data_IF_679403620803
#
_entry.id   IF_679403620803
#
_cell.length_a   1.000
_cell.length_b   1.000
_cell.length_c   1.000
_cell.angle_alpha   90.00
_cell.angle_beta   90.00
_cell.angle_gamma   90.00
#
_symmetry.space_group_name_H-M   'P 1'
#
loop_
_entity.id
_entity.type
_entity.pdbx_description
1 polymer ?
#
# COMPACT_ATOMS: atom_id res chain seq x y z
N UNK A 1 41.71 13.77 6.95
CA UNK A 1 41.63 13.41 8.07
C UNK A 1 40.98 12.29 7.61
N UNK A 2 41.06 11.09 7.89
CA UNK A 2 40.55 10.17 7.16
C UNK A 2 39.31 9.78 8.48
N UNK A 3 38.49 9.62 8.22
CA UNK A 3 36.92 9.31 9.28
C UNK A 3 36.28 7.93 8.42
N UNK A 4 36.66 6.57 9.71
CA UNK A 4 35.56 5.55 8.60
C UNK A 4 34.09 5.53 9.71
N UNK A 5 33.31 5.81 8.83
CA UNK A 5 31.91 5.61 9.31
C UNK A 5 31.48 4.32 8.39
N UNK A 6 30.79 3.39 9.30
CA UNK A 6 30.44 2.36 8.91
C UNK A 6 32.08 1.25 8.58
N UNK A 7 31.48 0.65 7.03
CA UNK A 7 32.65 0.09 6.57
C UNK A 7 32.99 1.29 5.74
N UNK A 8 32.35 2.45 4.78
CA UNK A 8 33.17 3.51 4.06
C UNK A 8 34.49 4.09 4.66
N UNK A 9 35.34 4.44 4.17
CA UNK A 9 36.38 5.58 4.27
C UNK A 9 36.09 6.69 4.34
N UNK A 10 35.83 7.96 4.83
CA UNK A 10 35.36 9.36 4.35
C UNK A 10 36.77 9.58 4.53
N UNK A 11 37.20 10.44 3.05
CA UNK A 11 38.14 11.24 3.37
C UNK A 11 38.11 13.31 3.57
N UNK A 12 38.40 13.59 4.62
CA UNK A 12 38.30 15.24 4.53
C UNK A 12 39.13 15.77 4.49
N UNK A 13 39.80 16.34 3.41
CA UNK A 13 40.99 17.11 3.10
C UNK A 13 40.39 18.88 3.47
N UNK A 14 41.18 18.98 4.32
CA UNK A 14 41.33 20.53 4.64
C UNK A 14 40.12 20.59 5.57
N UNK A 15 40.12 20.15 7.00
CA UNK A 15 39.02 20.70 7.98
C UNK A 15 39.69 22.02 8.60
N UNK A 16 39.63 23.50 8.10
CA UNK A 16 39.94 24.88 8.92
C UNK A 16 39.92 24.60 9.88
N UNK A 17 40.85 24.53 11.21
CA UNK A 17 41.37 24.23 12.36
C UNK A 17 40.45 24.96 13.73
N UNK A 18 39.53 26.29 12.44
CA UNK A 18 39.18 27.45 13.37
C UNK A 18 37.84 27.37 12.78
N UNK A 19 37.49 26.94 12.33
CA UNK A 19 36.18 27.00 12.01
C UNK A 19 34.80 25.66 12.67
N UNK A 20 33.84 25.94 12.97
CA UNK A 20 33.34 24.90 14.31
C UNK A 20 32.33 24.15 13.39
N UNK A 21 31.55 24.41 12.12
CA UNK A 21 30.97 23.89 11.30
C UNK A 21 31.79 23.90 10.05
N UNK A 22 31.93 22.62 9.29
CA UNK A 22 32.17 22.34 7.97
C UNK A 22 31.00 21.40 7.81
N UNK A 23 30.20 22.05 6.07
CA UNK A 23 29.49 21.44 5.45
C UNK A 23 30.31 21.03 3.99
N UNK A 24 30.29 19.49 4.09
CA UNK A 24 31.17 18.78 2.60
C UNK A 24 29.52 18.78 1.97
N UNK A 25 29.21 19.57 1.00
CA UNK A 25 28.06 19.76 0.24
C UNK A 25 27.46 18.49 -0.83
N UNK A 26 28.99 18.07 -1.51
CA UNK A 26 28.39 16.93 -2.16
C UNK A 26 27.76 15.49 -1.60
N UNK A 27 27.74 15.30 -0.37
CA UNK A 27 27.80 14.07 0.69
C UNK A 27 26.45 14.21 1.12
N UNK A 28 26.19 15.41 1.74
CA UNK A 28 25.22 15.94 2.96
C UNK A 28 25.34 15.42 3.85
N UNK A 29 27.26 15.81 4.57
CA UNK A 29 27.68 14.97 5.67
C UNK A 29 28.14 16.85 6.05
N UNK A 30 27.48 17.30 7.32
CA UNK A 30 27.90 18.58 8.58
C UNK A 30 29.12 17.28 9.64
N UNK A 31 29.99 18.51 9.27
CA UNK A 31 30.83 18.11 10.53
C UNK A 31 30.96 18.90 11.54
N UNK A 32 30.52 18.84 12.42
CA UNK A 32 30.97 19.98 13.64
C UNK A 32 31.25 19.79 14.76
N UNK A 33 32.05 20.29 15.98
CA UNK A 33 32.84 20.24 17.40
C UNK A 33 31.33 21.06 18.03
N UNK A 34 30.79 21.61 17.99
CA UNK A 34 29.83 22.23 18.31
C UNK A 34 28.34 21.06 19.10
N UNK A 35 27.98 20.93 19.85
CA UNK A 35 27.00 20.58 20.49
C UNK A 35 25.81 21.40 19.78
N UNK A 36 25.61 22.27 19.91
CA UNK A 36 24.89 23.74 19.50
C UNK A 36 24.21 23.43 18.20
N UNK A 37 25.66 23.56 17.53
CA UNK A 37 25.20 23.06 15.56
C UNK A 37 24.70 21.88 15.09
N UNK A 38 25.46 21.01 15.87
CA UNK A 38 24.65 19.30 16.20
C UNK A 38 23.28 19.27 16.28
N UNK A 39 22.80 20.03 17.20
CA UNK A 39 21.21 20.14 17.90
C UNK A 39 20.40 20.72 16.44
N UNK A 40 20.50 21.97 16.00
CA UNK A 40 20.48 22.98 15.50
C UNK A 40 19.99 22.18 14.18
N UNK A 41 20.77 21.20 13.43
CA UNK A 41 20.89 20.21 12.21
C UNK A 41 19.35 19.09 12.41
N UNK A 42 19.71 18.61 13.84
CA UNK A 42 18.97 17.67 14.31
C UNK A 42 17.24 18.31 14.51
N UNK A 43 17.34 19.10 14.55
CA UNK A 43 15.91 20.09 14.89
C UNK A 43 15.21 20.39 13.19
N UNK A 44 16.63 20.79 12.28
CA UNK A 44 16.06 21.48 11.24
C UNK A 44 15.84 19.54 10.09
N UNK A 45 16.19 18.98 10.45
CA UNK A 45 16.01 17.35 10.20
C UNK A 45 14.52 17.17 10.16
N UNK A 46 14.27 16.96 11.47
CA UNK A 46 13.15 17.30 12.44
C UNK A 46 11.89 17.49 11.88
N UNK A 47 11.69 19.02 11.66
CA UNK A 47 11.37 20.08 11.29
C UNK A 47 10.62 19.44 9.73
N UNK A 48 11.81 19.62 8.66
CA UNK A 48 11.66 19.02 7.45
C UNK A 48 10.30 17.64 7.56
N UNK A 49 11.05 16.23 7.83
CA UNK A 49 10.50 15.26 7.76
C UNK A 49 9.03 15.57 8.74
N UNK A 50 8.59 15.98 9.40
CA UNK A 50 7.47 16.59 10.01
C UNK A 50 6.26 17.17 9.04
N UNK A 51 6.98 18.42 8.27
CA UNK A 51 6.22 18.94 7.03
C UNK A 51 5.79 18.13 5.91
N UNK A 52 7.03 16.81 5.96
CA UNK A 52 6.45 16.12 4.56
C UNK A 52 5.29 14.94 4.95
N UNK A 53 5.34 14.68 6.45
CA UNK A 53 4.25 14.02 6.79
C UNK A 53 2.81 14.49 6.88
N UNK A 54 2.70 15.93 7.05
CA UNK A 54 1.75 16.98 7.16
C UNK A 54 1.54 17.34 5.57
N UNK A 55 2.10 16.78 4.77
CA UNK A 55 1.53 17.29 3.19
C UNK A 55 1.00 15.34 2.65
N UNK A 56 1.40 14.73 3.54
CA UNK A 56 0.70 13.19 3.04
C UNK A 56 -0.97 13.11 2.34
N UNK A 57 -1.44 14.02 3.57
CA UNK A 57 -3.20 14.00 3.40
C UNK A 57 -3.70 14.66 2.02
N UNK A 58 -3.25 15.73 1.97
CA UNK A 58 -2.76 16.75 1.05
C UNK A 58 -2.65 15.72 -0.80
N UNK A 59 -1.69 14.82 -0.46
CA UNK A 59 -1.03 14.30 -1.67
C UNK A 59 -2.40 12.82 -2.08
N UNK A 60 -2.61 12.58 -0.96
CA UNK A 60 -3.85 11.48 -0.90
C UNK A 60 -5.21 11.73 -1.44
N UNK A 61 -5.61 13.19 -0.75
CA UNK A 61 -6.65 13.90 -1.93
C UNK A 61 -6.48 14.02 -2.95
N UNK A 62 -5.34 14.76 -3.61
CA UNK A 62 -4.94 15.29 -5.30
C UNK A 62 -5.15 13.73 -5.98
N UNK A 63 -4.10 12.56 -5.11
CA UNK A 63 -4.79 11.42 -5.81
C UNK A 63 -6.14 10.76 -6.01
N UNK A 64 -7.30 10.70 -5.15
CA UNK A 64 -8.65 10.55 -5.43
C UNK A 64 -9.03 11.28 -6.50
N UNK A 65 -8.77 12.84 -6.36
CA UNK A 65 -9.51 13.39 -7.27
C UNK A 65 -8.97 13.21 -8.51
N UNK A 66 -7.97 13.31 -8.57
CA UNK A 66 -7.31 12.61 -10.32
C UNK A 66 -8.30 10.70 -10.66
N UNK A 67 -8.14 10.36 -10.04
CA UNK A 67 -8.66 9.43 -10.17
C UNK A 67 -10.13 8.94 -10.54
N UNK A 68 -10.60 10.35 -9.83
CA UNK A 68 -12.26 10.69 -10.39
C UNK A 68 -12.36 11.50 -11.61
N UNK A 69 -11.59 12.30 -12.02
CA UNK A 69 -11.29 12.53 -12.95
C UNK A 69 -11.36 11.80 -14.04
N UNK A 70 -10.28 10.72 -13.99
CA UNK A 70 -10.03 9.83 -14.84
C UNK A 70 -11.30 9.26 -15.32
N UNK A 71 -12.01 9.17 -14.43
CA UNK A 71 -13.54 8.40 -14.57
C UNK A 71 -14.56 9.17 -15.77
N UNK A 72 -14.24 10.38 -15.25
CA UNK A 72 -15.06 11.14 -16.03
C UNK A 72 -14.65 12.07 -17.50
N UNK A 73 -13.44 11.40 -17.89
CA UNK A 73 -12.49 12.00 -18.88
C UNK A 73 -12.34 10.33 -19.36
N UNK A 74 -12.75 9.24 -18.99
CA UNK A 74 -12.91 8.54 -20.07
C UNK A 74 -13.80 7.46 -19.02
N UNK A 75 -15.25 7.74 -19.44
CA UNK A 75 -16.65 7.33 -19.20
C UNK A 75 -16.87 5.73 -19.73
N UNK A 76 -16.48 5.89 -20.48
CA UNK A 76 -16.50 4.13 -21.52
C UNK A 76 -15.80 3.46 -20.71
N UNK A 77 -14.33 3.50 -20.56
CA UNK A 77 -13.94 2.75 -19.74
C UNK A 77 -14.17 2.34 -18.18
N UNK A 78 -14.57 3.06 -17.54
CA UNK A 78 -15.21 3.11 -16.78
C UNK A 78 -16.24 2.31 -16.65
N UNK A 79 -17.79 2.44 -17.31
CA UNK A 79 -18.62 1.86 -17.60
C UNK A 79 -18.31 0.78 -17.96
N UNK A 80 -17.80 0.17 -19.10
CA UNK A 80 -17.18 -1.19 -19.23
C UNK A 80 -16.29 -1.84 -18.05
N UNK A 81 -15.75 -1.67 -16.96
CA UNK A 81 -15.18 -2.23 -15.86
C UNK A 81 -16.40 -2.33 -15.29
N UNK A 82 -17.20 -1.02 -14.87
CA UNK A 82 -18.11 -1.69 -14.16
C UNK A 82 -19.26 -2.84 -14.28
N UNK A 83 -19.42 -2.88 -15.53
CA UNK A 83 -20.02 -3.53 -15.89
C UNK A 83 -20.03 -4.97 -15.82
N UNK A 84 -18.50 -5.41 -16.31
CA UNK A 84 -17.72 -6.46 -16.38
C UNK A 84 -17.41 -7.29 -14.85
N UNK A 85 -17.40 -5.72 -13.69
CA UNK A 85 -17.27 -6.41 -12.17
C UNK A 85 -18.66 -6.82 -12.06
N UNK A 86 -20.02 -6.18 -12.22
CA UNK A 86 -21.44 -6.53 -12.07
C UNK A 86 -21.45 -7.89 -13.11
N UNK A 87 -21.30 -8.39 -13.93
CA UNK A 87 -20.98 -9.59 -14.71
C UNK A 87 -20.28 -10.51 -13.70
N UNK A 88 -19.28 -10.40 -13.18
CA UNK A 88 -18.65 -11.57 -12.64
C UNK A 88 -19.12 -11.56 -11.08
N UNK A 89 -19.95 -11.01 -10.53
CA UNK A 89 -20.81 -10.86 -9.65
C UNK A 89 -21.92 -11.67 -10.12
N UNK A 90 -22.36 -11.48 -10.75
CA UNK A 90 -24.06 -12.33 -11.11
C UNK A 90 -23.52 -13.58 -11.69
N UNK A 91 -22.58 -13.96 -12.23
CA UNK A 91 -21.86 -15.19 -12.41
C UNK A 91 -21.41 -16.15 -11.61
N UNK A 92 -21.24 -15.46 -10.69
CA UNK A 92 -20.82 -16.41 -8.84
C UNK A 92 -21.93 -16.50 -8.56
N UNK A 93 -22.88 -15.39 -8.48
CA UNK A 93 -24.08 -15.82 -8.03
C UNK A 93 -24.86 -17.08 -8.45
N UNK A 94 -25.19 -16.81 -9.91
CA UNK A 94 -25.84 -18.17 -10.55
C UNK A 94 -25.01 -19.30 -10.27
N UNK A 95 -23.66 -19.30 -10.34
CA UNK A 95 -22.64 -20.45 -9.50
C UNK A 95 -23.29 -20.83 -8.74
N UNK A 96 -23.09 -20.37 -7.39
CA UNK A 96 -24.21 -20.61 -6.01
C UNK A 96 -25.21 -21.19 -6.07
N UNK A 97 -26.60 -20.61 -6.93
CA UNK A 97 -27.67 -21.38 -7.17
C UNK A 97 -27.65 -22.80 -7.63
N UNK A 98 -26.69 -22.96 -8.96
CA UNK A 98 -26.59 -24.27 -9.19
C UNK A 98 -26.33 -24.93 -8.11
N UNK A 99 -25.35 -24.94 -7.69
CA UNK A 99 -25.08 -25.43 -6.33
C UNK A 99 -25.92 -25.87 -5.32
N UNK A 100 -26.84 -24.79 -5.02
CA UNK A 100 -27.89 -24.98 -4.42
C UNK A 100 -29.22 -25.78 -4.76
N UNK A 101 -28.71 -26.11 -5.97
CA UNK A 101 -30.07 -26.53 -6.98
C UNK A 101 -29.90 -27.48 -6.95
N UNK A 102 -28.57 -28.43 -7.06
CA UNK A 102 -27.55 -29.31 -6.99
C UNK A 102 -28.40 -30.69 -6.14
N UNK A 103 -27.64 -29.55 -4.19
CA UNK A 103 -28.31 -29.68 -3.19
C UNK A 103 -29.37 -30.25 -3.09
N UNK A 104 -30.35 -29.41 -3.41
CA UNK A 104 -31.95 -30.20 -3.59
C UNK A 104 -32.48 -31.02 -4.26
N UNK A 105 -31.69 -31.42 -5.41
CA UNK A 105 -31.81 -32.36 -6.25
C UNK A 105 -31.33 -33.65 -5.66
N UNK A 106 -30.04 -33.59 -4.83
CA UNK A 106 -30.03 -34.56 -4.21
C UNK A 106 -30.78 -35.26 -3.21
N UNK A 107 -31.14 -34.37 -2.39
CA UNK A 107 -31.69 -34.17 -1.34
C UNK A 107 -33.37 -35.31 -1.61
N UNK A 108 -33.92 -34.45 -2.32
CA UNK A 108 -34.84 -35.07 -2.99
C UNK A 108 -35.07 -36.14 -3.35
N UNK A 109 -33.73 -36.72 -4.16
CA UNK A 109 -33.59 -38.00 -4.59
C UNK A 109 -33.51 -38.63 -3.22
N UNK A 110 -33.05 -39.11 -2.57
CA UNK A 110 -32.63 -39.73 -1.84
C UNK A 110 -33.86 -40.05 -0.99
N UNK A 111 -34.59 -38.97 -0.66
CA UNK A 111 -35.91 -39.02 0.14
C UNK A 111 -36.72 -39.69 -1.01
N UNK A 112 -36.85 -39.54 -1.82
CA UNK A 112 -37.73 -40.55 -2.93
C UNK A 112 -37.05 -42.20 -3.04
N UNK A 113 -36.11 -42.10 -3.03
CA UNK A 113 -35.17 -43.39 -3.05
C UNK A 113 -35.10 -44.37 -1.00
N UNK A 114 -35.11 -43.65 -0.36
CA UNK A 114 -35.38 -44.02 1.13
C UNK A 114 -36.72 -44.83 1.14
N UNK A 115 -37.72 -43.79 0.50
CA UNK A 115 -38.82 -43.99 0.68
C UNK A 115 -39.40 -45.38 0.42
N UNK A 116 -38.54 -46.18 -0.40
CA UNK A 116 -38.53 -47.64 -1.27
C UNK A 116 -37.53 -48.78 -0.72
N UNK A 117 -37.28 -48.62 0.09
CA UNK A 117 -36.50 -49.96 1.20
C UNK A 117 -37.11 -49.87 2.99
N UNK A 118 -38.55 -49.76 3.09
CA UNK A 118 -39.08 -49.97 3.97
C UNK A 118 -40.38 -50.84 4.42
N UNK A 119 -40.27 -51.23 3.02
CA UNK A 119 -41.37 -52.15 2.38
C UNK A 119 -40.91 -54.11 2.66
N UNK A 120 -39.59 -53.94 3.11
CA UNK A 120 -38.98 -55.63 2.77
C UNK A 120 -38.54 -56.36 4.26
N UNK A 121 -39.53 -55.88 5.25
CA UNK A 121 -39.18 -56.84 6.24
C UNK A 121 -40.68 -56.91 6.89
N UNK A 122 -41.40 -57.92 6.53
CA UNK A 122 -42.83 -58.38 7.27
C UNK A 122 -42.45 -60.36 6.86
#
# INVERSE_FOLDING_TARGET
>A
MSVKVGEETMEFKQLPAALSIANFGSSGVVVSESREAMNAEVEAMLRTSKQVLESIPYHESVIASCDDMLKVLNPQLAKEKAQEEKIGQLEQKVSGMEGTLTDIREMLSKALNGSSNSKKTS
#
